data_IF_837553108747
#
_entry.id   IF_837553108747
#
_cell.length_a   1.000
_cell.length_b   1.000
_cell.length_c   1.000
_cell.angle_alpha   90.00
_cell.angle_beta   90.00
_cell.angle_gamma   90.00
#
_symmetry.space_group_name_H-M   'P 1'
#
loop_
_entity.id
_entity.type
_entity.pdbx_description
1 polymer ?
#
# COMPACT_ATOMS: atom_id res chain seq x y z
N UNK A 1 30.71 -34.06 -41.71
CA UNK A 1 29.26 -34.41 -40.83
C UNK A 1 29.92 -33.63 -39.07
N UNK A 2 31.18 -34.20 -38.91
CA UNK A 2 31.27 -33.33 -37.26
C UNK A 2 31.37 -31.68 -37.55
N UNK A 3 31.42 -31.09 -37.85
CA UNK A 3 31.00 -29.48 -37.46
C UNK A 3 30.19 -29.35 -37.91
N UNK A 4 28.99 -30.21 -38.27
CA UNK A 4 27.75 -29.47 -38.67
C UNK A 4 27.35 -29.57 -36.96
N UNK A 5 27.53 -30.77 -36.29
CA UNK A 5 27.13 -31.20 -34.94
C UNK A 5 27.59 -29.88 -33.91
N UNK A 6 28.56 -30.03 -33.90
CA UNK A 6 29.21 -28.73 -33.16
C UNK A 6 28.51 -27.67 -33.02
N UNK A 7 28.46 -26.95 -34.50
CA UNK A 7 27.38 -25.82 -34.53
C UNK A 7 26.50 -25.74 -33.88
N UNK A 8 25.67 -26.93 -34.29
CA UNK A 8 24.25 -27.19 -33.88
C UNK A 8 24.10 -26.44 -32.55
N UNK A 9 24.87 -27.95 -31.59
CA UNK A 9 24.92 -27.64 -30.32
C UNK A 9 25.34 -26.56 -29.75
N UNK A 10 26.58 -25.92 -30.16
CA UNK A 10 26.51 -24.64 -29.76
C UNK A 10 25.60 -22.99 -29.84
N UNK A 11 24.67 -23.33 -31.03
CA UNK A 11 23.70 -22.60 -31.49
C UNK A 11 22.61 -22.71 -30.81
N UNK A 12 22.22 -24.02 -30.20
CA UNK A 12 21.61 -24.75 -29.53
C UNK A 12 21.29 -24.25 -28.50
N UNK A 13 22.68 -24.41 -27.51
CA UNK A 13 23.12 -23.50 -25.90
C UNK A 13 23.02 -21.88 -26.15
N UNK A 14 23.52 -21.11 -27.28
CA UNK A 14 23.53 -19.42 -26.85
C UNK A 14 21.81 -19.66 -27.13
N UNK A 15 21.08 -20.47 -28.00
CA UNK A 15 19.42 -19.56 -27.93
C UNK A 15 18.66 -20.43 -26.73
N UNK A 16 19.29 -21.40 -25.81
CA UNK A 16 18.40 -21.85 -24.73
C UNK A 16 19.10 -20.65 -23.70
N UNK A 17 20.29 -20.22 -23.62
CA UNK A 17 20.62 -19.37 -22.90
C UNK A 17 20.10 -18.20 -22.46
N UNK A 18 20.42 -17.49 -24.02
CA UNK A 18 19.10 -16.42 -24.19
C UNK A 18 17.70 -16.29 -23.72
N UNK A 19 17.00 -17.43 -23.89
CA UNK A 19 15.44 -17.35 -23.53
C UNK A 19 15.51 -17.38 -22.54
N UNK A 20 16.28 -18.24 -21.75
CA UNK A 20 16.44 -18.29 -20.03
C UNK A 20 16.93 -16.67 -19.19
N UNK A 21 17.56 -15.83 -19.49
CA UNK A 21 17.68 -14.80 -18.97
C UNK A 21 16.48 -13.70 -19.86
N UNK A 22 15.95 -13.75 -21.02
CA UNK A 22 14.89 -13.53 -21.29
C UNK A 22 13.57 -13.56 -20.18
N UNK A 23 13.21 -14.68 -19.63
CA UNK A 23 12.55 -15.32 -18.71
C UNK A 23 12.82 -14.52 -17.48
N UNK A 24 14.46 -14.43 -16.52
CA UNK A 24 14.68 -14.20 -15.57
C UNK A 24 14.62 -12.58 -15.31
N UNK A 25 14.84 -12.21 -16.74
CA UNK A 25 14.06 -10.21 -16.38
C UNK A 25 12.92 -10.30 -16.21
N UNK A 26 11.87 -10.90 -16.92
CA UNK A 26 10.41 -10.78 -17.10
C UNK A 26 10.39 -11.06 -15.48
N UNK A 27 10.46 -12.25 -14.88
CA UNK A 27 10.10 -12.80 -13.59
C UNK A 27 10.42 -11.77 -12.42
N UNK A 28 11.75 -10.78 -13.14
CA UNK A 28 12.50 -9.84 -11.98
C UNK A 28 11.43 -8.95 -11.75
N UNK A 29 10.77 -8.45 -13.13
CA UNK A 29 10.09 -7.35 -13.62
C UNK A 29 8.81 -7.68 -13.28
N UNK A 30 8.24 -8.59 -12.84
CA UNK A 30 6.84 -8.90 -12.50
C UNK A 30 6.86 -9.34 -10.90
N UNK A 31 8.05 -9.85 -10.24
CA UNK A 31 8.40 -9.67 -8.64
C UNK A 31 8.12 -8.40 -8.17
N UNK A 32 8.97 -7.49 -8.30
CA UNK A 32 9.11 -5.71 -8.58
C UNK A 32 7.69 -5.68 -8.37
N UNK A 33 6.90 -5.64 -9.04
CA UNK A 33 5.40 -5.04 -9.18
C UNK A 33 4.28 -5.75 -8.33
N UNK A 34 4.88 -6.90 -8.44
CA UNK A 34 4.09 -8.12 -6.72
C UNK A 34 4.46 -7.58 -5.34
N UNK A 35 5.73 -7.00 -5.45
CA UNK A 35 6.13 -6.33 -4.20
C UNK A 35 5.70 -5.09 -3.83
N UNK A 36 6.19 -4.38 -5.12
CA UNK A 36 5.48 -2.92 -4.91
C UNK A 36 3.33 -2.95 -4.91
N UNK A 37 2.94 -3.64 -5.20
CA UNK A 37 1.58 -4.33 -5.06
C UNK A 37 1.06 -4.42 -3.55
N UNK A 38 2.11 -5.68 -3.23
CA UNK A 38 1.92 -5.76 -1.95
C UNK A 38 2.43 -4.92 -0.76
N UNK A 39 3.37 -3.74 -0.98
CA UNK A 39 3.59 -2.84 -0.10
C UNK A 39 2.43 -1.66 -0.50
N UNK A 40 1.71 -1.25 -1.09
CA UNK A 40 0.15 -0.86 -1.12
C UNK A 40 -1.09 -1.35 -1.18
N UNK A 41 -0.92 -2.62 -0.76
CA UNK A 41 -1.89 -3.35 -0.76
C UNK A 41 -2.13 -3.55 0.85
N UNK A 42 -1.80 -1.90 1.68
CA UNK A 42 -2.40 -1.79 3.27
C UNK A 42 -3.79 -2.77 3.50
N UNK A 43 -3.60 -3.45 4.46
CA UNK A 43 -5.15 -4.47 4.63
C UNK A 43 -6.32 -3.80 4.79
N UNK A 44 -7.10 -2.95 4.35
CA UNK A 44 -7.77 -2.46 4.60
C UNK A 44 -8.64 -3.48 5.83
N UNK A 45 -8.39 -2.55 6.90
CA UNK A 45 -8.94 -4.05 8.12
C UNK A 45 -10.97 -3.46 7.92
N UNK A 46 -11.28 -5.01 7.41
CA UNK A 46 -13.05 -5.19 7.26
C UNK A 46 -13.19 -4.58 8.59
N UNK A 47 -13.87 -3.23 8.24
CA UNK A 47 -14.56 -2.54 9.37
C UNK A 47 -15.95 -2.84 9.20
N UNK A 48 -16.59 -3.74 10.21
CA UNK A 48 -17.98 -3.57 10.29
C UNK A 48 -19.45 -2.62 9.37
N UNK A 49 -20.40 -3.16 8.90
CA UNK A 49 -21.03 -2.31 8.32
C UNK A 49 -21.93 -1.87 9.14
N UNK A 50 -21.29 -0.71 9.89
CA UNK A 50 -22.16 0.58 10.93
C UNK A 50 -22.55 0.78 9.67
N UNK A 51 -23.83 1.26 9.68
CA UNK A 51 -25.05 2.16 8.54
C UNK A 51 -24.34 3.46 8.58
N UNK A 52 -23.89 3.80 7.89
CA UNK A 52 -23.22 4.60 7.49
C UNK A 52 -24.50 5.91 7.25
N UNK A 53 -24.66 6.25 9.38
CA UNK A 53 -25.03 7.98 9.09
C UNK A 53 -23.74 8.42 8.27
N UNK A 54 -25.07 9.48 7.13
CA UNK A 54 -24.40 10.55 5.89
C UNK A 54 -23.69 11.54 7.03
N UNK A 55 -22.28 11.28 8.09
CA UNK A 55 -21.55 12.60 8.72
C UNK A 55 -21.16 13.39 7.77
N UNK A 56 -21.10 14.53 7.62
CA UNK A 56 -20.83 15.91 6.77
C UNK A 56 -19.28 15.52 7.10
N UNK A 57 -18.65 15.75 5.82
CA UNK A 57 -16.89 15.40 5.52
C UNK A 57 -16.56 16.44 7.19
N UNK A 58 -15.29 15.83 8.02
CA UNK A 58 -15.26 16.93 9.18
C UNK A 58 -14.08 18.18 8.37
N UNK A 59 -14.94 19.72 8.18
CA UNK A 59 -14.26 21.03 7.94
C UNK A 59 -13.64 21.00 8.87
N UNK A 60 -12.41 22.10 8.84
CA UNK A 60 -11.75 23.03 9.75
C UNK A 60 -13.51 23.93 10.37
N UNK A 61 -13.88 23.95 9.96
CA UNK A 61 -14.98 25.06 10.29
C UNK A 61 -15.98 24.24 11.53
N UNK A 62 -15.71 23.19 11.77
CA UNK A 62 -16.44 22.44 12.74
C UNK A 62 -15.37 22.47 13.90
N UNK A 63 -14.62 23.15 14.02
CA UNK A 63 -13.53 23.11 14.93
C UNK A 63 -13.76 24.55 15.75
N UNK A 64 -14.69 24.49 16.79
CA UNK A 64 -15.38 25.53 17.53
C UNK A 64 -14.02 26.28 18.45
N UNK A 65 -13.44 25.91 19.28
CA UNK A 65 -12.32 26.27 20.18
C UNK A 65 -11.00 25.62 20.23
N UNK A 66 -9.89 26.24 20.47
CA UNK A 66 -8.64 25.90 20.99
C UNK A 66 -7.97 24.84 20.82
N UNK A 67 -9.03 24.49 22.63
CA UNK A 67 -9.32 22.65 23.05
C UNK A 67 -9.88 21.93 22.18
N UNK A 68 -10.51 22.34 21.78
CA UNK A 68 -10.95 21.04 20.51
C UNK A 68 -9.78 20.90 19.23
N UNK A 69 -9.52 22.08 19.24
CA UNK A 69 -8.20 21.96 18.02
C UNK A 69 -7.42 20.63 18.64
N UNK A 70 -6.55 21.04 19.90
CA UNK A 70 -5.34 20.34 20.66
C UNK A 70 -5.83 19.21 20.52
N UNK A 71 -7.38 18.76 21.10
CA UNK A 71 -7.15 17.56 21.36
C UNK A 71 -7.13 16.56 20.29
N UNK A 72 -7.93 17.30 18.89
CA UNK A 72 -7.83 16.36 17.74
C UNK A 72 -6.68 16.27 17.14
N UNK A 73 -5.14 16.67 17.10
CA UNK A 73 -4.44 16.89 17.22
C UNK A 73 -3.60 15.48 17.84
N UNK A 74 -3.81 15.64 19.56
CA UNK A 74 -3.39 15.02 20.11
C UNK A 74 -3.76 13.22 19.77
N UNK A 75 -4.93 13.01 19.41
CA UNK A 75 -5.71 11.76 19.60
C UNK A 75 -4.91 11.65 17.65
N UNK A 76 -4.86 12.43 17.22
CA UNK A 76 -4.88 11.68 15.99
C UNK A 76 -3.01 11.39 15.91
N UNK A 77 -2.27 12.04 16.85
CA UNK A 77 -0.82 11.62 17.22
C UNK A 77 -0.82 9.99 18.14
N UNK A 78 -1.50 9.98 19.28
CA UNK A 78 -1.63 8.61 19.49
C UNK A 78 -2.18 7.87 18.98
N UNK A 79 -3.44 7.64 17.96
CA UNK A 79 -3.35 7.03 17.64
C UNK A 79 -2.54 6.43 15.94
N UNK A 80 -1.93 7.27 15.51
CA UNK A 80 -0.79 7.23 14.48
C UNK A 80 0.39 6.35 15.30
N UNK A 81 0.50 6.39 16.52
CA UNK A 81 1.91 5.74 17.25
C UNK A 81 1.16 4.31 17.27
N UNK A 82 0.09 3.90 17.66
CA UNK A 82 -0.69 3.20 17.47
C UNK A 82 -0.45 1.62 16.27
N UNK A 83 -0.88 2.80 14.68
CA UNK A 83 -1.27 2.51 13.42
C UNK A 83 0.14 2.20 12.68
N UNK A 84 0.93 2.99 13.18
CA UNK A 84 1.84 3.89 12.20
C UNK A 84 1.53 4.21 10.74
N UNK A 85 0.35 4.41 10.58
CA UNK A 85 -0.45 5.13 9.29
C UNK A 85 -0.69 5.66 8.59
N UNK A 86 -0.98 6.52 8.00
CA UNK A 86 -1.76 7.92 7.48
C UNK A 86 -3.21 8.07 8.73
N UNK A 87 -3.73 8.88 9.31
CA UNK A 87 -4.88 8.70 10.25
C UNK A 87 -4.99 10.15 9.57
N UNK A 88 -6.70 9.84 9.61
CA UNK A 88 -7.76 10.92 9.39
C UNK A 88 -9.08 11.15 10.31
N UNK A 89 -8.90 12.42 11.04
CA UNK A 89 -9.81 12.59 12.16
C UNK A 89 -11.05 12.58 10.90
N UNK A 90 -12.35 11.57 11.85
CA UNK A 90 -13.87 11.53 11.27
C UNK A 90 -14.46 12.52 11.83
N UNK A 91 -14.74 12.80 13.41
CA UNK A 91 -15.21 13.62 14.16
C UNK A 91 -15.02 13.93 15.23
N UNK A 92 -14.94 15.47 15.63
CA UNK A 92 -14.94 15.89 16.63
C UNK A 92 -16.03 16.15 17.95
N UNK A 93 -16.28 15.58 19.14
CA UNK A 93 -17.30 16.58 19.99
C UNK A 93 -16.49 16.85 21.13
N UNK A 94 -17.43 18.15 21.41
CA UNK A 94 -17.20 18.34 23.25
C UNK A 94 -18.31 17.66 24.01
N UNK A 95 -17.68 17.10 25.18
CA UNK A 95 -18.46 16.30 26.14
C UNK A 95 -18.80 17.03 27.14
N UNK A 96 -19.86 18.04 27.77
CA UNK A 96 -19.78 19.11 28.63
C UNK A 96 -20.60 18.26 29.86
N UNK A 97 -20.23 17.96 30.67
CA UNK A 97 -20.41 17.15 31.66
C UNK A 97 -21.28 18.18 32.42
N UNK A 98 -22.60 18.21 32.76
CA UNK A 98 -23.16 18.97 33.61
C UNK A 98 -23.22 18.48 35.15
#
# INVERSE_FOLDING_TARGET
>A
MTIFISTLEEGLFISLFSVSIVFLLLSLIAFTIQLLKYVQEKPIPMIPIIEKKQTKPFDLSDIKDENMMVAALIASIDYYEEIKQDVRVISVKEITVS
#
